data_IF_947359201815
#
_entry.id   IF_947359201815
#
_cell.length_a   1.000
_cell.length_b   1.000
_cell.length_c   1.000
_cell.angle_alpha   90.00
_cell.angle_beta   90.00
_cell.angle_gamma   90.00
#
_symmetry.space_group_name_H-M   'P 1'
#
loop_
_entity.id
_entity.type
_entity.pdbx_description
1 polymer ?
#
# COMPACT_ATOMS: atom_id res chain seq x y z
N UNK A 1 9.71 13.40 0.56
CA UNK A 1 9.89 12.49 -0.71
C UNK A 1 10.32 10.98 -0.33
N UNK A 2 11.27 10.76 0.85
CA UNK A 2 11.37 9.67 0.86
C UNK A 2 10.18 8.59 1.53
N UNK A 3 9.24 9.69 2.60
CA UNK A 3 8.03 8.70 3.09
C UNK A 3 7.51 8.43 1.53
N UNK A 4 6.89 9.12 0.92
CA UNK A 4 6.20 8.77 -0.65
C UNK A 4 7.12 7.16 -1.06
N UNK A 5 8.34 7.08 -0.60
CA UNK A 5 9.38 6.13 -1.35
C UNK A 5 8.45 4.65 -0.52
N UNK A 6 8.79 4.75 0.99
CA UNK A 6 8.18 3.98 2.10
C UNK A 6 6.77 3.66 2.13
N UNK A 7 6.18 4.79 1.58
CA UNK A 7 4.69 4.04 1.65
C UNK A 7 4.33 3.55 0.52
N UNK A 8 4.59 3.56 -0.81
CA UNK A 8 4.69 3.33 -2.18
C UNK A 8 5.51 1.55 -1.90
N UNK A 9 6.02 1.33 -1.37
CA UNK A 9 7.01 0.24 -0.78
C UNK A 9 5.81 -0.73 -0.44
N UNK A 10 5.47 -0.43 0.51
CA UNK A 10 3.97 -1.32 1.27
C UNK A 10 3.12 -1.26 0.68
N UNK A 11 2.69 -0.48 -0.70
CA UNK A 11 1.60 -0.44 -1.48
C UNK A 11 2.02 -1.41 -2.51
N UNK A 12 2.78 -1.45 -3.47
CA UNK A 12 3.10 -2.23 -4.34
C UNK A 12 3.47 -3.63 -3.94
N UNK A 13 4.02 -3.54 -2.85
CA UNK A 13 4.28 -5.24 -2.40
C UNK A 13 3.41 -5.66 -1.97
N UNK A 14 2.27 -5.45 -1.50
CA UNK A 14 0.94 -5.98 -1.09
C UNK A 14 0.02 -6.35 -2.37
N UNK A 15 0.34 -5.47 -3.37
CA UNK A 15 0.05 -5.37 -4.54
C UNK A 15 0.62 -7.00 -5.50
N UNK A 16 1.65 -7.11 -5.14
CA UNK A 16 2.28 -8.27 -5.85
C UNK A 16 1.89 -9.35 -5.12
N UNK A 17 2.23 -9.33 -3.78
CA UNK A 17 2.44 -10.46 -2.68
C UNK A 17 0.66 -11.00 -2.20
N UNK A 18 -0.43 -10.27 -2.31
CA UNK A 18 -2.00 -10.53 -1.78
C UNK A 18 -2.57 -11.10 -2.86
N UNK A 19 -2.46 -11.49 -4.55
CA UNK A 19 -3.21 -12.24 -5.38
C UNK A 19 -2.10 -13.31 -5.10
N UNK A 20 -1.18 -13.77 -5.13
CA UNK A 20 -0.52 -15.29 -4.96
C UNK A 20 -0.24 -15.88 -4.00
N UNK A 21 -0.63 -14.88 -3.06
CA UNK A 21 -1.20 -15.10 -1.10
C UNK A 21 -2.58 -16.21 -1.38
N UNK A 22 -2.96 -15.42 -2.32
CA UNK A 22 -5.09 -16.14 -2.38
C UNK A 22 -4.35 -17.11 -3.60
N UNK A 23 -4.09 -16.97 -4.60
CA UNK A 23 -3.83 -18.63 -5.39
C UNK A 23 -3.03 -19.39 -5.04
N UNK A 24 -1.83 -19.33 -4.54
CA UNK A 24 -0.72 -20.58 -4.13
C UNK A 24 -1.20 -21.07 -2.87
N UNK A 25 -1.94 -19.81 -1.67
CA UNK A 25 -1.93 -21.09 -0.26
C UNK A 25 -3.16 -20.82 0.37
N UNK A 26 -4.10 -20.31 -0.60
CA UNK A 26 -5.91 -20.32 -0.30
C UNK A 26 -6.42 -20.91 -0.94
N UNK A 27 -5.95 -21.60 -2.67
CA UNK A 27 -6.66 -21.94 -3.28
C UNK A 27 -7.64 -21.37 -4.51
N UNK A 28 -7.84 -20.19 -4.26
CA UNK A 28 -8.49 -19.56 -4.86
C UNK A 28 -8.64 -19.18 -6.23
N UNK A 29 -9.44 -19.16 -7.22
CA UNK A 29 -10.25 -19.13 -8.33
C UNK A 29 -9.73 -17.69 -8.79
N UNK A 30 -8.22 -17.50 -10.39
CA UNK A 30 -8.51 -16.29 -10.56
C UNK A 30 -9.78 -15.20 -11.07
N UNK A 31 -10.73 -16.25 -10.97
CA UNK A 31 -11.63 -14.56 -11.10
C UNK A 31 -11.91 -14.52 -10.00
N UNK A 32 -11.88 -15.56 -8.81
CA UNK A 32 -12.12 -14.93 -7.69
C UNK A 32 -10.99 -13.76 -7.02
N UNK A 33 -10.27 -13.64 -7.09
CA UNK A 33 -8.72 -13.06 -6.80
C UNK A 33 -9.21 -11.53 -7.76
N UNK A 34 -9.37 -11.57 -9.38
CA UNK A 34 -10.00 -10.32 -9.60
C UNK A 34 -10.75 -9.24 -8.69
N UNK A 35 -12.20 -10.03 -8.36
CA UNK A 35 -13.30 -9.20 -7.46
C UNK A 35 -12.84 -9.37 -6.16
N UNK A 36 -12.10 -9.72 -5.82
CA UNK A 36 -11.48 -9.40 -4.70
C UNK A 36 -10.05 -8.19 -4.46
N UNK A 37 -9.31 -7.91 -5.60
CA UNK A 37 -8.78 -7.18 -5.81
C UNK A 37 -9.31 -5.92 -6.41
N UNK A 38 -10.06 -5.84 -6.97
CA UNK A 38 -10.72 -4.63 -7.65
C UNK A 38 -11.21 -4.21 -6.66
N UNK A 39 -11.39 -4.21 -4.81
CA UNK A 39 -11.77 -3.52 -3.86
C UNK A 39 -10.86 -2.23 -3.82
N UNK A 40 -9.56 -2.31 -4.38
CA UNK A 40 -8.44 -1.98 -3.54
C UNK A 40 -8.49 0.02 -4.79
N UNK A 41 -8.29 -0.48 -6.16
CA UNK A 41 -8.50 0.36 -7.29
C UNK A 41 -9.63 1.20 -6.96
N UNK A 42 -11.11 0.47 -6.50
CA UNK A 42 -12.21 1.28 -6.36
C UNK A 42 -12.69 2.54 -4.87
N UNK A 43 -11.67 1.86 -4.04
CA UNK A 43 -11.38 2.99 -2.93
C UNK A 43 -10.62 4.19 -2.99
N UNK A 44 -9.50 3.80 -3.69
CA UNK A 44 -8.48 4.66 -4.01
C UNK A 44 -9.43 5.40 -4.97
N UNK A 45 -10.21 5.44 -6.03
CA UNK A 45 -10.86 6.30 -7.08
C UNK A 45 -11.99 7.03 -6.38
N UNK A 46 -12.55 6.35 -5.09
CA UNK A 46 -13.89 7.25 -4.42
C UNK A 46 -13.77 8.04 -3.69
N UNK A 47 -11.66 7.94 -2.92
CA UNK A 47 -11.65 8.82 -2.10
C UNK A 47 -10.63 9.68 -2.31
N UNK A 48 -10.03 9.49 -3.80
CA UNK A 48 -8.96 10.75 -4.09
C UNK A 48 -9.47 11.65 -4.60
N UNK A 49 -10.70 11.86 -5.05
CA UNK A 49 -11.48 13.75 -5.19
C UNK A 49 -11.54 14.13 -3.61
N UNK A 50 -12.05 13.67 -2.92
CA UNK A 50 -11.45 13.77 -1.32
C UNK A 50 -10.53 14.46 -0.57
N UNK A 51 -8.70 13.49 -1.07
CA UNK A 51 -8.13 14.23 -0.54
C UNK A 51 -8.10 15.60 -0.02
N UNK A 52 -8.40 16.63 -1.34
CA UNK A 52 -8.41 17.88 -1.05
C UNK A 52 -9.19 18.74 0.48
N UNK A 53 -9.87 17.83 0.51
CA UNK A 53 -10.91 18.13 1.23
C UNK A 53 -10.54 17.89 2.74
N UNK A 54 -10.16 16.89 2.65
CA UNK A 54 -8.90 16.57 4.16
C UNK A 54 -7.62 16.71 4.74
N UNK A 55 -6.59 17.22 3.23
CA UNK A 55 -6.08 18.30 3.32
C UNK A 55 -6.30 19.67 3.71
N UNK A 56 -7.80 20.52 3.73
CA UNK A 56 -7.97 21.29 3.90
C UNK A 56 -8.17 21.90 5.45
N UNK A 57 -8.85 20.78 5.78
CA UNK A 57 -9.25 20.42 7.26
C UNK A 57 -8.25 20.07 8.63
N UNK A 58 -7.78 19.00 7.90
CA UNK A 58 -6.64 18.49 8.70
C UNK A 58 -4.87 19.46 8.79
N UNK A 59 -5.10 19.43 7.52
CA UNK A 59 -3.35 19.90 6.63
C UNK A 59 -2.78 19.00 6.21
N UNK A 60 -1.81 19.22 5.29
CA UNK A 60 -1.28 17.79 4.48
C UNK A 60 -0.57 16.98 5.67
N UNK A 61 0.25 17.75 6.47
CA UNK A 61 1.03 16.69 7.11
C UNK A 61 0.22 15.58 8.35
N UNK A 62 -0.67 16.36 8.83
CA UNK A 62 -2.04 15.27 9.30
C UNK A 62 -2.59 14.19 8.64
N UNK A 63 -2.65 14.76 7.89
CA UNK A 63 -3.41 14.08 5.99
C UNK A 63 -2.53 13.05 5.60
N UNK A 64 -0.94 13.43 5.88
CA UNK A 64 -0.86 12.30 5.27
C UNK A 64 0.13 10.75 6.44
N UNK A 65 0.18 11.84 7.37
CA UNK A 65 0.04 10.77 8.59
C UNK A 65 -1.18 9.73 8.75
N UNK A 66 -2.25 10.07 8.43
CA UNK A 66 -3.58 9.72 8.72
C UNK A 66 -3.63 8.46 7.40
N UNK A 67 -3.36 8.46 6.49
CA UNK A 67 -2.92 7.40 4.69
C UNK A 67 -2.08 6.46 5.59
N UNK A 68 -1.03 7.26 6.20
CA UNK A 68 0.24 6.20 6.22
C UNK A 68 -0.42 4.98 7.48
N UNK A 69 -1.14 5.29 8.43
CA UNK A 69 -1.91 4.29 9.74
C UNK A 69 -2.89 4.00 8.78
N UNK A 70 -3.34 4.26 7.85
CA UNK A 70 -4.77 3.10 7.15
C UNK A 70 -3.90 2.24 6.50
N UNK A 71 -2.58 2.32 5.76
CA UNK A 71 -2.17 1.35 4.91
C UNK A 71 -1.59 0.77 6.39
N UNK A 72 -0.54 0.94 7.35
CA UNK A 72 -0.47 0.07 8.25
C UNK A 72 -1.88 -1.02 9.00
N UNK A 73 -2.73 0.06 9.14
CA UNK A 73 -3.82 -0.87 9.53
C UNK A 73 -4.06 -2.16 8.17
N UNK A 74 -4.05 -1.62 6.97
CA UNK A 74 -4.51 -2.72 5.73
C UNK A 74 -3.24 -3.68 6.21
N UNK A 75 -2.34 -3.41 6.57
CA UNK A 75 -0.92 -4.69 6.28
C UNK A 75 -1.19 -5.48 7.40
N UNK A 76 -2.18 -5.28 8.67
CA UNK A 76 -2.26 -5.88 9.33
C UNK A 76 -3.50 -6.67 9.60
N UNK A 77 -4.60 -6.20 8.75
CA UNK A 77 -6.04 -6.96 8.41
C UNK A 77 -5.33 -7.96 7.45
N UNK A 78 -4.69 -7.58 6.65
CA UNK A 78 -4.09 -8.44 5.83
C UNK A 78 -2.96 -9.85 5.94
N UNK A 79 -2.09 -9.63 7.17
CA UNK A 79 -1.69 -10.43 7.54
C UNK A 79 -2.82 -11.62 8.81
N UNK A 80 -3.34 -11.14 8.96
CA UNK A 80 -4.18 -11.91 10.08
C UNK A 80 -5.29 -12.47 8.60
N UNK A 81 -5.13 -12.78 7.05
CA UNK A 81 -5.86 -13.70 6.68
C UNK A 81 -5.05 -15.30 6.36
N UNK A 82 -5.33 -16.05 7.28
CA UNK A 82 -5.05 -17.00 7.48
C UNK A 82 -6.03 -18.11 6.79
N UNK A 83 -7.06 -18.45 6.48
CA UNK A 83 -8.65 -19.09 6.01
C UNK A 83 -9.07 -18.79 5.03
N UNK A 84 -9.25 -19.78 3.69
CA UNK A 84 -9.98 -19.62 2.72
C UNK A 84 -11.19 -18.77 2.58
N UNK A 85 -12.42 -18.80 3.95
CA UNK A 85 -13.26 -18.21 4.24
C UNK A 85 -13.20 -16.71 4.79
N UNK A 86 -12.04 -16.24 4.55
CA UNK A 86 -11.49 -14.54 5.15
C UNK A 86 -11.40 -13.32 4.38
N UNK A 87 -12.75 -13.78 3.00
CA UNK A 87 -13.00 -12.82 2.10
C UNK A 87 -13.39 -11.20 2.34
N UNK A 88 -13.97 -10.61 3.53
CA UNK A 88 -14.18 -9.80 4.25
C UNK A 88 -12.71 -9.16 4.24
N UNK A 89 -11.67 -9.82 5.10
CA UNK A 89 -10.53 -9.46 6.05
C UNK A 89 -9.69 -8.97 4.46
N UNK A 90 -9.90 -9.65 3.01
CA UNK A 90 -9.30 -9.49 1.99
C UNK A 90 -9.58 -7.96 1.53
N UNK A 91 -10.74 -7.69 1.52
CA UNK A 91 -11.45 -6.70 0.69
C UNK A 91 -11.00 -5.97 1.70
N UNK A 92 -11.24 -5.75 2.88
CA UNK A 92 -11.10 -4.61 4.09
C UNK A 92 -9.52 -4.11 4.03
N UNK A 93 -8.61 -5.04 3.67
CA UNK A 93 -7.22 -5.12 3.73
C UNK A 93 -6.97 -4.24 2.51
N UNK A 94 -7.66 -4.53 1.27
CA UNK A 94 -7.33 -3.73 0.48
C UNK A 94 -8.17 -2.53 -0.02
N UNK A 95 -9.14 -2.56 0.61
CA UNK A 95 -9.83 -0.81 0.69
C UNK A 95 -8.92 -0.07 1.70
N UNK A 96 -8.17 -0.55 2.37
CA UNK A 96 -7.86 0.07 3.55
C UNK A 96 -6.34 0.80 2.79
N UNK A 97 -5.70 -0.19 2.27
CA UNK A 97 -4.95 0.36 1.11
C UNK A 97 -5.13 1.37 0.00
N UNK A 98 -6.26 1.34 -0.50
CA UNK A 98 -6.54 2.10 -1.28
C UNK A 98 -7.26 3.20 -0.91
N UNK A 99 -7.67 3.27 0.29
CA UNK A 99 -8.10 4.82 1.31
C UNK A 99 -6.99 5.33 1.81
N UNK A 100 -6.07 4.84 2.45
CA UNK A 100 -4.68 4.85 2.92
C UNK A 100 -3.74 5.83 1.54
N UNK A 101 -3.66 5.35 0.16
CA UNK A 101 -2.87 5.80 -0.47
C UNK A 101 -3.56 6.91 -1.22
N UNK A 102 -4.57 6.80 -1.32
CA UNK A 102 -5.86 7.90 -2.31
C UNK A 102 -6.07 9.30 -1.35
N UNK A 103 -5.68 9.32 -0.01
CA UNK A 103 -5.64 9.81 0.95
C UNK A 103 -4.26 10.93 0.97
N UNK A 104 -3.33 9.90 1.11
CA UNK A 104 -1.74 10.04 1.13
C UNK A 104 -1.01 10.94 0.18
N UNK A 105 -1.33 9.96 -0.91
CA UNK A 105 -0.68 10.57 -2.43
C UNK A 105 -0.81 11.92 -2.61
N UNK A 106 -2.01 12.74 -2.72
CA UNK A 106 -2.06 14.11 -2.59
C UNK A 106 -1.17 14.89 -1.83
N UNK A 107 -1.60 14.57 -0.46
CA UNK A 107 -1.15 15.70 0.73
C UNK A 107 0.36 15.42 0.71
N UNK A 108 1.10 14.20 -0.01
CA UNK A 108 2.30 14.09 0.58
C UNK A 108 2.81 15.28 -1.10
N UNK A 109 2.78 15.39 -2.10
CA UNK A 109 2.62 16.27 -2.88
C UNK A 109 2.43 17.75 -2.77
N UNK A 110 1.01 18.03 -2.50
CA UNK A 110 1.27 18.70 -1.51
C UNK A 110 2.14 19.60 -0.46
N UNK A 111 2.21 18.72 -0.06
CA UNK A 111 3.26 19.00 1.30
C UNK A 111 4.77 19.46 0.67
N UNK A 112 5.19 18.35 -0.13
CA UNK A 112 6.61 19.26 -1.37
C UNK A 112 6.44 20.09 -1.76
N UNK A 113 5.16 20.40 -2.95
CA UNK A 113 4.90 21.96 -3.74
C UNK A 113 5.12 23.10 -2.23
N UNK A 114 4.76 22.93 -1.23
CA UNK A 114 4.54 23.59 -0.14
C UNK A 114 6.45 24.32 0.60
N UNK A 115 6.88 22.85 0.41
CA UNK A 115 8.60 22.87 1.24
C UNK A 115 9.48 23.21 0.11
N UNK A 116 9.06 23.66 -1.21
CA UNK A 116 9.96 23.91 -2.63
C UNK A 116 9.76 25.29 -2.85
N UNK A 117 10.86 25.82 -3.75
CA UNK A 117 10.40 27.45 -4.50
C UNK A 117 9.85 26.73 -5.71
N UNK A 118 9.07 27.43 -6.51
CA UNK A 118 8.78 27.56 -7.51
C UNK A 118 9.77 26.95 -9.10
N UNK A 119 10.57 27.68 -8.64
CA UNK A 119 11.68 26.98 -9.50
C UNK A 119 12.29 25.83 -9.92
N UNK A 120 12.38 24.89 -8.14
CA UNK A 120 12.51 23.77 -8.24
C UNK A 120 11.59 22.60 -8.09
N UNK A 121 10.34 23.00 -8.28
CA UNK A 121 9.42 22.26 -8.56
C UNK A 121 9.50 21.24 -9.00
N UNK A 122 10.00 21.26 -10.69
CA UNK A 122 10.37 20.27 -11.20
C UNK A 122 11.41 19.34 -11.10
N UNK A 123 12.56 19.48 -10.57
CA UNK A 123 13.51 18.40 -9.56
C UNK A 123 12.93 17.43 -8.58
N UNK A 124 11.78 18.40 -7.49
CA UNK A 124 11.12 18.13 -6.62
C UNK A 124 10.47 16.91 -6.79
N UNK A 125 9.66 17.22 -7.95
CA UNK A 125 8.39 16.16 -8.77
C UNK A 125 9.40 15.08 -9.25
N UNK A 126 10.32 15.42 -10.17
CA UNK A 126 10.92 14.13 -10.43
C UNK A 126 11.60 13.26 -9.20
N UNK A 127 12.23 13.81 -8.30
CA UNK A 127 12.75 12.68 -7.09
C UNK A 127 11.78 12.60 -6.41
N UNK A 128 10.69 12.71 -5.97
CA UNK A 128 9.58 12.39 -5.69
C UNK A 128 9.13 11.12 -6.20
N UNK A 129 8.90 10.96 -7.56
CA UNK A 129 8.63 10.15 -8.62
C UNK A 129 9.98 8.95 -8.68
N UNK A 130 11.16 9.21 -8.71
CA UNK A 130 12.21 8.74 -8.64
C UNK A 130 12.04 7.89 -7.41
N UNK A 131 11.92 8.32 -5.96
CA UNK A 131 11.31 7.54 -4.58
C UNK A 131 10.48 6.41 -4.74
N UNK A 132 9.41 7.25 -5.18
CA UNK A 132 8.24 6.11 -5.43
C UNK A 132 8.20 5.09 -6.16
N UNK A 133 8.89 4.87 -7.34
CA UNK A 133 9.20 3.79 -8.33
C UNK A 133 10.25 3.25 -7.66
N UNK A 134 11.50 3.56 -6.81
CA UNK A 134 12.23 2.71 -6.08
C UNK A 134 11.68 2.06 -4.87
N UNK A 135 10.96 2.81 -4.09
CA UNK A 135 10.20 2.01 -3.04
C UNK A 135 8.99 0.74 -3.55
N UNK A 136 8.26 1.07 -5.03
CA UNK A 136 7.55 0.35 -5.67
C UNK A 136 8.26 -1.46 -6.11
N UNK A 137 9.54 -1.25 -6.72
CA UNK A 137 10.45 -2.42 -7.04
C UNK A 137 10.96 -2.75 -5.39
N UNK A 138 11.81 -2.46 -5.01
CA UNK A 138 12.00 -2.62 -3.63
C UNK A 138 10.93 -3.55 -2.93
N UNK A 139 9.90 -2.58 -2.38
CA UNK A 139 8.69 -3.37 -1.77
C UNK A 139 8.50 -5.22 -2.30
N UNK A 140 8.28 -5.13 -3.62
CA UNK A 140 7.70 -6.44 -4.65
C UNK A 140 8.85 -7.09 -4.51
N UNK A 141 10.15 -6.70 -4.54
CA UNK A 141 11.20 -7.66 -4.29
C UNK A 141 11.48 -7.93 -2.98
N UNK A 142 11.60 -7.67 -1.56
CA UNK A 142 11.99 -7.50 -0.52
C UNK A 142 10.82 -8.54 -0.21
N UNK A 143 8.92 -8.23 -0.44
CA UNK A 143 8.05 -8.98 0.14
C UNK A 143 8.36 -10.27 -0.54
N UNK A 144 8.74 -10.39 -1.37
CA UNK A 144 8.80 -11.43 -2.47
C UNK A 144 9.94 -12.69 -1.82
N UNK A 145 11.02 -11.97 -1.76
CA UNK A 145 12.46 -12.22 -1.22
C UNK A 145 11.97 -12.96 0.50
N UNK A 146 11.57 -11.96 1.51
CA UNK A 146 11.02 -12.85 2.58
C UNK A 146 10.04 -13.67 2.30
N UNK A 147 8.79 -14.16 1.46
CA UNK A 147 8.57 -15.34 1.00
C UNK A 147 9.56 -16.07 0.72
N UNK A 148 9.67 -17.00 -0.13
CA UNK A 148 10.13 -17.35 -0.77
C UNK A 148 11.61 -18.04 0.22
N UNK A 149 11.92 -17.38 1.31
CA UNK A 149 13.07 -17.74 2.62
C UNK A 149 12.20 -18.16 3.50
N UNK A 150 11.23 -17.70 3.80
CA UNK A 150 10.34 -18.61 4.79
C UNK A 150 9.19 -19.34 4.52
N UNK A 151 9.25 -19.64 2.97
CA UNK A 151 8.32 -20.88 2.63
C UNK A 151 8.18 -22.17 3.53
N UNK A 152 9.70 -22.97 3.58
CA UNK A 152 9.33 -23.56 5.11
C UNK A 152 8.59 -23.51 6.27
N UNK A 153 8.25 -22.58 6.45
CA UNK A 153 7.34 -22.16 7.70
C UNK A 153 6.25 -22.40 7.25
N UNK A 154 5.31 -22.62 6.32
CA UNK A 154 4.15 -22.94 5.54
C UNK A 154 3.36 -21.80 5.08
N UNK A 155 2.64 -22.41 3.98
CA UNK A 155 2.60 -21.20 2.34
C UNK A 155 1.97 -19.55 3.06
N UNK A 156 0.70 -20.05 4.16
CA UNK A 156 0.34 -18.87 4.26
C UNK A 156 0.76 -18.03 5.38
N UNK A 157 2.17 -18.65 6.59
CA UNK A 157 2.72 -18.19 7.33
C UNK A 157 3.51 -17.12 6.69
N UNK A 158 4.03 -17.97 5.65
CA UNK A 158 5.38 -17.16 4.71
C UNK A 158 4.57 -15.82 3.82
N UNK A 159 3.64 -15.71 3.30
CA UNK A 159 3.27 -14.72 2.67
C UNK A 159 2.80 -13.39 4.06
N UNK A 160 2.46 -14.05 5.06
CA UNK A 160 2.79 -13.17 6.35
C UNK A 160 3.95 -12.10 6.86
N UNK A 161 5.03 -12.99 6.43
CA UNK A 161 6.15 -12.52 6.76
C UNK A 161 6.82 -11.24 5.97
N UNK A 162 6.34 -11.96 4.46
CA UNK A 162 6.75 -10.92 3.29
C UNK A 162 5.60 -9.72 3.98
N UNK A 163 4.68 -9.36 4.07
CA UNK A 163 3.80 -8.55 4.78
C UNK A 163 4.52 -7.79 5.55
N UNK A 164 4.93 -8.36 6.49
CA UNK A 164 5.57 -7.38 7.59
C UNK A 164 6.38 -6.56 7.10
N UNK A 165 7.05 -6.52 6.27
CA UNK A 165 7.72 -5.52 5.78
C UNK A 165 6.93 -4.83 5.11
N UNK A 166 5.91 -4.65 4.88
CA UNK A 166 5.04 -3.65 4.51
C UNK A 166 4.57 -2.99 6.01
N UNK A 167 4.34 -3.55 7.22
CA UNK A 167 4.43 -3.00 8.31
C UNK A 167 5.55 -1.89 9.00
N UNK A 168 6.22 -2.56 8.14
CA UNK A 168 8.00 -1.75 8.51
C UNK A 168 8.01 -0.61 8.23
N UNK A 169 7.46 -0.54 7.12
CA UNK A 169 7.70 0.53 5.71
C UNK A 169 6.76 1.84 6.11
N UNK A 170 5.76 1.55 6.99
CA UNK A 170 4.62 2.39 7.46
C UNK A 170 4.94 3.25 8.57
#
# INVERSE_FOLDING_TARGET
>A
VVTQGLMNMAYMGSFLLVPQMLENALDYSPSHIGWLVISRPLTFSLIAPFAGYFVGKLGERKTGMLGALMILLAMVALISVQSPNSDWKVILGLSLTGFGMGIAAPSLTALLAASVKESDMGVASAMQQLMSQMGAVLGGALMIAVHDITESSGKVISYSYGLLIGVAAT
#
